data_IF_975503191610
#
_entry.id   IF_975503191610
#
_cell.length_a   1.000
_cell.length_b   1.000
_cell.length_c   1.000
_cell.angle_alpha   90.00
_cell.angle_beta   90.00
_cell.angle_gamma   90.00
#
_symmetry.space_group_name_H-M   'P 1'
#
loop_
_entity.id
_entity.type
_entity.pdbx_description
1 polymer ?
#
# COMPACT_ATOMS: atom_id res chain seq x y z
N UNK A 1 -16.33 23.36 -32.46
CA UNK A 1 -15.53 23.01 -31.69
C UNK A 1 -15.23 22.43 -29.96
N UNK A 2 -15.19 21.06 -30.28
CA UNK A 2 -15.22 20.41 -28.88
C UNK A 2 -13.99 20.77 -27.72
N UNK A 3 -14.61 21.44 -26.90
CA UNK A 3 -13.78 21.85 -26.01
C UNK A 3 -13.64 20.50 -25.11
N UNK A 4 -12.06 19.99 -24.73
CA UNK A 4 -12.00 18.93 -24.28
C UNK A 4 -12.27 18.90 -22.70
N UNK A 5 -13.33 18.17 -22.14
CA UNK A 5 -13.57 18.53 -21.01
C UNK A 5 -12.54 17.72 -19.90
N UNK A 6 -12.32 18.98 -19.29
CA UNK A 6 -11.14 18.63 -18.05
C UNK A 6 -11.40 18.28 -17.13
N UNK A 7 -11.57 17.22 -17.27
CA UNK A 7 -11.69 15.97 -16.11
C UNK A 7 -10.46 16.05 -15.01
N UNK A 8 -9.98 17.34 -14.23
CA UNK A 8 -9.19 16.77 -13.18
C UNK A 8 -9.17 16.07 -12.17
N UNK A 9 -9.62 15.16 -12.61
CA UNK A 9 -9.21 13.72 -11.34
C UNK A 9 -8.08 13.63 -10.81
N UNK A 10 -7.42 14.20 -10.15
CA UNK A 10 -5.83 14.70 -10.01
C UNK A 10 -5.57 13.30 -9.46
N UNK A 11 -5.18 12.59 -10.43
CA UNK A 11 -4.66 10.98 -10.00
C UNK A 11 -3.23 11.17 -9.03
N UNK A 12 -3.21 10.42 -8.21
CA UNK A 12 -2.24 10.42 -6.91
C UNK A 12 -1.14 9.84 -7.43
N UNK A 13 0.35 10.02 -7.26
CA UNK A 13 1.59 9.45 -7.93
C UNK A 13 2.79 9.27 -6.68
N UNK A 14 3.02 8.17 -6.61
CA UNK A 14 4.23 8.15 -5.74
C UNK A 14 5.51 8.67 -6.45
N UNK A 15 5.61 9.86 -5.86
CA UNK A 15 6.93 10.33 -5.89
C UNK A 15 8.39 10.06 -5.04
N UNK A 16 8.21 8.83 -4.64
CA UNK A 16 9.08 7.98 -3.42
C UNK A 16 10.68 7.73 -4.90
N UNK A 17 11.96 8.28 -4.27
CA UNK A 17 12.95 8.39 -4.79
C UNK A 17 13.40 6.41 -5.43
N UNK A 18 13.15 6.44 -6.63
CA UNK A 18 13.50 4.80 -7.19
C UNK A 18 12.46 3.83 -6.82
N UNK A 19 10.93 4.59 -7.06
CA UNK A 19 10.01 4.19 -7.00
C UNK A 19 9.31 3.28 -8.20
N UNK A 20 9.39 1.96 -8.38
CA UNK A 20 9.24 1.26 -9.63
C UNK A 20 7.87 1.23 -10.18
N UNK A 21 6.90 1.63 -9.69
CA UNK A 21 5.46 1.76 -9.35
C UNK A 21 4.97 2.63 -10.74
N UNK A 22 4.65 2.38 -11.94
CA UNK A 22 4.35 3.24 -13.22
C UNK A 22 2.95 4.14 -12.95
N UNK A 23 1.97 3.28 -12.13
CA UNK A 23 0.73 3.76 -11.71
C UNK A 23 0.37 4.80 -10.80
N UNK A 24 -0.79 5.65 -11.19
CA UNK A 24 -1.43 6.35 -10.46
C UNK A 24 -2.39 5.88 -9.64
N UNK A 25 -2.71 6.46 -8.71
CA UNK A 25 -3.81 6.20 -7.44
C UNK A 25 -5.34 6.55 -7.81
N UNK A 26 -5.98 6.58 -7.87
CA UNK A 26 -7.80 7.04 -7.61
C UNK A 26 -7.93 7.79 -6.45
N UNK A 27 -7.01 7.60 -5.20
CA UNK A 27 -7.48 7.94 -3.96
C UNK A 27 -6.45 8.25 -3.33
N UNK A 28 -6.14 9.25 -2.37
CA UNK A 28 -4.93 9.62 -1.38
C UNK A 28 -4.51 8.52 -0.71
N UNK A 29 -5.49 7.78 0.07
CA UNK A 29 -5.30 6.58 0.94
C UNK A 29 -5.09 5.31 0.19
N UNK A 30 -4.81 5.06 -1.10
CA UNK A 30 -4.28 4.25 -1.78
C UNK A 30 -2.79 4.18 -1.94
N UNK A 31 -2.33 5.75 -2.29
CA UNK A 31 -0.88 6.41 -2.19
C UNK A 31 -0.28 6.11 -0.95
N UNK A 32 -1.19 6.76 -0.18
CA UNK A 32 -0.31 6.19 1.12
C UNK A 32 -0.11 4.91 1.76
N UNK A 33 -1.05 4.33 1.52
CA UNK A 33 -0.91 2.39 1.69
C UNK A 33 0.26 2.36 0.97
N UNK A 34 0.50 2.41 -0.26
CA UNK A 34 1.33 2.11 -1.37
C UNK A 34 3.01 2.52 -0.33
N UNK A 35 2.77 4.05 0.16
CA UNK A 35 4.05 4.13 0.45
C UNK A 35 4.51 3.82 1.85
N UNK A 36 3.40 3.60 2.76
CA UNK A 36 3.59 3.16 4.19
C UNK A 36 4.24 1.47 4.00
N UNK A 37 3.94 0.64 3.20
CA UNK A 37 3.62 -1.11 2.94
C UNK A 37 5.33 -1.32 1.66
N UNK A 38 5.65 -0.25 1.07
CA UNK A 38 6.73 -0.37 -0.06
C UNK A 38 8.21 0.12 0.52
N UNK A 39 7.97 1.46 1.38
CA UNK A 39 9.02 2.55 1.45
C UNK A 39 9.00 3.01 2.60
N UNK A 40 8.70 3.04 3.34
CA UNK A 40 8.40 2.94 4.97
C UNK A 40 8.92 2.35 5.76
N UNK A 41 7.89 1.27 6.23
CA UNK A 41 8.30 -0.43 6.81
C UNK A 41 7.77 -1.13 5.79
N UNK A 42 8.42 -1.90 5.15
CA UNK A 42 8.03 -3.23 4.40
C UNK A 42 8.04 -4.04 5.68
N UNK A 43 7.22 -4.81 6.16
CA UNK A 43 7.53 -6.45 6.78
C UNK A 43 6.99 -5.57 8.29
N UNK A 44 6.76 -4.72 8.53
CA UNK A 44 6.43 -3.89 10.10
C UNK A 44 5.80 -4.97 10.69
N UNK A 45 4.50 -6.22 10.22
CA UNK A 45 3.52 -6.86 11.22
C UNK A 45 3.96 -7.91 10.92
N UNK A 46 4.89 -7.68 12.39
CA UNK A 46 4.91 -9.75 12.87
C UNK A 46 3.85 -10.03 12.95
N UNK A 47 3.77 -11.55 12.94
CA UNK A 47 2.93 -12.26 13.68
C UNK A 47 2.99 -12.62 15.30
N UNK A 48 2.00 -12.60 15.74
CA UNK A 48 2.48 -12.20 17.52
C UNK A 48 2.40 -14.04 18.58
N UNK A 49 2.18 -14.88 17.62
CA UNK A 49 2.19 -16.24 17.47
C UNK A 49 3.96 -16.51 18.23
N UNK A 50 4.59 -16.82 19.22
CA UNK A 50 5.99 -16.82 19.40
C UNK A 50 6.84 -17.96 18.76
N UNK A 51 6.15 -19.09 17.83
CA UNK A 51 6.44 -19.69 16.86
C UNK A 51 6.41 -19.56 15.77
N UNK A 52 6.01 -18.34 15.45
CA UNK A 52 5.48 -17.98 13.82
C UNK A 52 6.30 -16.15 13.93
N UNK A 53 7.46 -16.71 12.96
CA UNK A 53 8.21 -15.37 12.23
C UNK A 53 7.74 -14.95 10.63
N UNK A 54 6.24 -15.06 10.56
CA UNK A 54 5.55 -14.75 9.47
C UNK A 54 6.04 -13.19 9.66
N UNK A 55 6.46 -12.49 8.29
CA UNK A 55 6.37 -10.90 8.80
C UNK A 55 5.16 -10.37 7.61
N UNK A 56 4.75 -9.09 7.93
CA UNK A 56 3.40 -8.47 6.81
C UNK A 56 3.61 -7.41 6.43
N UNK A 57 3.63 -6.74 5.06
CA UNK A 57 3.78 -5.36 4.98
C UNK A 57 2.37 -4.13 5.41
N UNK A 58 1.05 -5.23 5.69
CA UNK A 58 -0.14 -4.90 5.86
C UNK A 58 -0.58 -5.39 7.36
N UNK A 59 -0.95 -4.36 8.30
CA UNK A 59 -1.72 -5.31 9.41
C UNK A 59 -2.55 -6.13 8.93
N UNK A 60 -3.57 -5.95 8.36
CA UNK A 60 -4.75 -6.47 7.84
C UNK A 60 -4.49 -7.90 7.33
N UNK A 61 -3.50 -8.26 6.67
CA UNK A 61 -2.98 -9.18 6.14
C UNK A 61 -2.61 -9.98 7.21
N UNK A 62 -1.82 -9.43 8.49
CA UNK A 62 -1.23 -10.38 9.27
C UNK A 62 -2.17 -10.73 10.08
N UNK A 63 -3.52 -10.08 10.12
CA UNK A 63 -3.99 -10.37 11.21
C UNK A 63 -5.24 -11.57 10.29
N UNK A 64 -5.13 -11.35 9.39
CA UNK A 64 -5.77 -12.49 8.50
C UNK A 64 -5.30 -13.75 9.15
N UNK A 65 -4.04 -14.07 8.26
CA UNK A 65 -3.10 -14.91 8.22
C UNK A 65 -2.73 -15.37 10.33
N UNK A 66 -2.98 -14.55 11.33
CA UNK A 66 -3.17 -14.95 12.30
C UNK A 66 -4.31 -15.88 12.86
N UNK A 67 -5.63 -15.04 12.42
CA UNK A 67 -6.84 -16.16 13.12
C UNK A 67 -7.20 -16.94 11.79
N UNK A 68 -6.21 -17.56 10.89
CA UNK A 68 -6.66 -18.65 9.65
C UNK A 68 -5.62 -19.89 10.54
N UNK A 69 -4.23 -19.26 10.97
CA UNK A 69 -3.25 -20.23 10.94
C UNK A 69 -3.38 -20.23 12.88
N UNK A 70 -3.47 -19.88 13.58
CA UNK A 70 -3.35 -19.76 15.55
C UNK A 70 -5.17 -19.45 15.87
#
# INVERSE_FOLDING_TARGET
MLRPRVYRTGLYRCEWRACKYPGEFSREAELMRHIRSKHVCPGLYECPEENCRRMFNRKDNMMEHFRRMH
#
